data_IF_639131756844
#
_entry.id   IF_639131756844
#
_cell.length_a   1.000
_cell.length_b   1.000
_cell.length_c   1.000
_cell.angle_alpha   90.00
_cell.angle_beta   90.00
_cell.angle_gamma   90.00
#
_symmetry.space_group_name_H-M   'P 1'
#
loop_
_entity.id
_entity.type
_entity.pdbx_description
1 polymer ?
#
# COMPACT_ATOMS: atom_id res chain seq x y z
N UNK A 1 -21.13 6.56 6.42
CA UNK A 1 -19.78 6.92 6.39
C UNK A 1 -19.37 6.60 8.28
N UNK A 2 -19.23 5.40 8.10
CA UNK A 2 -18.74 5.24 9.61
C UNK A 2 -17.30 5.85 9.65
N UNK A 3 -16.69 6.00 11.10
CA UNK A 3 -16.02 7.10 11.10
C UNK A 3 -14.44 5.89 10.91
N UNK A 4 -13.44 6.62 10.90
CA UNK A 4 -12.10 5.55 10.52
C UNK A 4 -11.98 4.90 11.78
N UNK A 5 -12.55 5.25 12.92
CA UNK A 5 -11.94 5.03 14.58
C UNK A 5 -12.84 4.56 15.14
N UNK A 6 -13.83 4.00 14.85
CA UNK A 6 -14.99 3.08 15.68
C UNK A 6 -15.37 1.92 14.87
N UNK A 7 -15.14 0.52 15.48
CA UNK A 7 -15.32 -0.25 14.36
C UNK A 7 -16.93 -0.78 14.43
N UNK A 8 -17.49 -1.27 13.47
CA UNK A 8 -19.25 -1.37 13.34
C UNK A 8 -18.99 -1.93 11.94
N UNK A 9 -18.27 -2.75 11.16
CA UNK A 9 -18.77 -2.68 10.21
C UNK A 9 -19.36 -3.88 9.82
N UNK A 10 -20.20 -4.40 9.32
CA UNK A 10 -21.51 -5.30 9.01
C UNK A 10 -21.77 -5.72 8.17
N UNK A 11 -22.34 -7.15 7.58
CA UNK A 11 -22.43 -7.51 6.27
C UNK A 11 -24.00 -7.30 6.15
N UNK A 12 -24.63 -6.89 5.25
CA UNK A 12 -26.10 -7.09 5.22
C UNK A 12 -26.08 -7.43 3.60
N UNK A 13 -27.60 -8.53 3.29
CA UNK A 13 -27.53 -8.88 1.89
C UNK A 13 -29.40 -8.93 2.16
N UNK A 14 -29.31 -8.92 0.81
CA UNK A 14 -30.98 -8.30 0.60
C UNK A 14 -31.66 -9.10 -0.83
N UNK A 15 -32.34 -9.95 -0.86
CA UNK A 15 -33.45 -10.72 -1.94
C UNK A 15 -34.27 -10.07 -2.64
N UNK A 16 -34.76 -9.03 -2.13
CA UNK A 16 -35.90 -8.31 -3.20
C UNK A 16 -35.66 -6.84 -3.79
N UNK A 17 -33.92 -6.90 -4.05
CA UNK A 17 -33.54 -5.88 -5.36
C UNK A 17 -33.60 -4.19 -4.07
N UNK A 18 -32.95 -5.06 -3.00
CA UNK A 18 -32.63 -3.91 -1.46
C UNK A 18 -33.78 -3.14 -1.33
N UNK A 19 -34.51 -4.04 -1.56
CA UNK A 19 -36.29 -3.25 -0.80
C UNK A 19 -36.35 -3.28 0.79
N UNK A 20 -35.52 -4.56 0.83
CA UNK A 20 -35.46 -5.19 2.38
C UNK A 20 -34.05 -5.38 2.74
N UNK A 21 -33.33 -5.81 4.00
CA UNK A 21 -32.26 -5.88 4.11
C UNK A 21 -31.99 -6.68 5.71
N UNK A 22 -31.29 -7.80 5.41
CA UNK A 22 -30.87 -8.52 6.67
C UNK A 22 -29.99 -8.85 6.90
N UNK A 23 -29.06 -9.24 8.49
CA UNK A 23 -28.11 -9.08 8.96
C UNK A 23 -27.49 -10.41 8.15
N UNK A 24 -26.22 -10.64 7.83
CA UNK A 24 -25.71 -12.21 7.26
C UNK A 24 -25.47 -12.23 8.63
N UNK A 25 -25.69 -14.20 8.32
CA UNK A 25 -24.83 -15.12 9.41
C UNK A 25 -23.85 -15.45 9.28
N UNK A 26 -23.32 -15.88 10.28
CA UNK A 26 -21.47 -16.16 10.39
C UNK A 26 -21.31 -17.62 10.96
N UNK A 27 -20.55 -18.52 10.80
CA UNK A 27 -20.32 -19.82 10.97
C UNK A 27 -19.77 -19.52 12.11
N UNK A 28 -18.37 -18.40 12.97
CA UNK A 28 -17.98 -18.66 14.08
C UNK A 28 -17.62 -16.84 13.86
N UNK A 29 -17.28 -16.61 15.69
CA UNK A 29 -16.86 -15.22 16.35
C UNK A 29 -16.09 -14.19 15.31
N UNK A 30 -16.90 -14.16 14.20
CA UNK A 30 -16.86 -12.09 14.09
C UNK A 30 -17.76 -11.63 14.71
N UNK A 31 -16.68 -10.88 15.76
CA UNK A 31 -17.33 -9.66 16.88
C UNK A 31 -17.16 -8.62 16.00
N UNK A 32 -18.58 -7.81 15.75
CA UNK A 32 -18.67 -6.23 14.79
C UNK A 32 -17.70 -5.49 15.20
N UNK A 33 -16.55 -5.88 15.15
CA UNK A 33 -15.52 -4.88 15.17
C UNK A 33 -14.55 -4.50 14.17
N UNK A 34 -15.24 -5.20 12.90
CA UNK A 34 -14.68 -4.66 11.01
C UNK A 34 -14.79 -3.47 11.17
N UNK A 35 -12.98 -2.96 10.91
CA UNK A 35 -12.68 -1.35 10.61
C UNK A 35 -13.60 -1.42 8.94
N UNK A 36 -12.80 -2.17 8.07
CA UNK A 36 -13.49 -2.10 6.61
C UNK A 36 -13.28 -3.78 6.36
N UNK A 37 -14.69 -3.29 4.79
CA UNK A 37 -15.05 -4.68 4.69
C UNK A 37 -14.66 -4.60 2.78
N UNK A 38 -14.65 -5.17 2.32
CA UNK A 38 -14.25 -5.12 1.04
C UNK A 38 -14.74 -6.82 0.07
N UNK A 39 -16.29 -6.47 -0.05
CA UNK A 39 -16.86 -7.37 -0.67
C UNK A 39 -16.73 -7.79 -2.29
N UNK A 40 -16.45 -9.11 -2.81
CA UNK A 40 -16.37 -9.14 -4.23
C UNK A 40 -17.69 -10.29 -4.52
N UNK A 41 -18.64 -10.53 -5.47
CA UNK A 41 -18.98 -11.43 -6.11
C UNK A 41 -18.23 -11.89 -7.17
N UNK A 42 -17.82 -13.46 -7.52
CA UNK A 42 -17.31 -14.44 -8.31
C UNK A 42 -18.17 -13.87 -9.73
N UNK A 43 -17.44 -13.36 -10.69
CA UNK A 43 -18.01 -12.84 -12.51
C UNK A 43 -18.56 -14.38 -12.55
N UNK A 44 -17.91 -15.56 -12.80
CA UNK A 44 -17.70 -16.68 -13.30
C UNK A 44 -19.68 -17.53 -12.20
N UNK A 45 -19.51 -17.28 -10.83
CA UNK A 45 -20.50 -18.03 -10.73
C UNK A 45 -21.04 -16.94 -9.38
N UNK A 46 -22.13 -15.99 -9.73
CA UNK A 46 -22.67 -15.07 -9.13
C UNK A 46 -23.06 -15.37 -7.79
N UNK A 47 -23.70 -16.77 -7.64
CA UNK A 47 -24.01 -16.86 -5.90
C UNK A 47 -22.76 -17.28 -4.90
N UNK A 48 -21.32 -17.60 -5.41
CA UNK A 48 -19.91 -16.98 -4.36
C UNK A 48 -19.61 -15.82 -4.17
N UNK A 49 -19.60 -15.14 -3.41
CA UNK A 49 -19.19 -14.17 -2.67
C UNK A 49 -18.21 -14.20 -1.60
N UNK A 50 -17.05 -13.29 -1.75
CA UNK A 50 -16.24 -13.32 -0.96
C UNK A 50 -16.23 -11.79 -0.07
N UNK A 51 -16.14 -11.68 1.41
CA UNK A 51 -15.42 -10.76 1.58
C UNK A 51 -14.24 -11.06 2.35
N UNK A 52 -13.69 -9.88 2.43
CA UNK A 52 -11.92 -9.63 2.89
C UNK A 52 -11.92 -8.51 4.62
N UNK A 53 -12.00 -8.98 5.39
CA UNK A 53 -12.52 -8.08 6.39
C UNK A 53 -11.16 -7.50 7.39
N UNK A 54 -10.76 -5.78 7.38
CA UNK A 54 -9.81 -5.89 8.13
C UNK A 54 -10.58 -5.24 9.57
N UNK A 55 -9.36 -5.23 10.56
CA UNK A 55 -9.24 -4.74 11.68
C UNK A 55 -8.15 -4.18 12.30
N UNK A 56 -8.09 -3.25 13.02
CA UNK A 56 -6.92 -2.41 13.74
C UNK A 56 -6.89 -3.30 14.74
N UNK A 57 -5.36 -4.06 14.93
CA UNK A 57 -4.62 -4.68 16.28
C UNK A 57 -5.39 -6.43 16.59
N UNK A 58 -6.22 -6.81 15.65
CA UNK A 58 -6.86 -8.61 15.35
C UNK A 58 -6.65 -8.95 14.50
N UNK A 59 -6.45 -10.16 14.00
CA UNK A 59 -6.68 -10.89 12.67
C UNK A 59 -7.40 -10.41 12.27
N UNK A 60 -7.23 -10.29 11.02
CA UNK A 60 -8.40 -10.13 9.61
C UNK A 60 -8.91 -11.68 9.25
N UNK A 61 -10.21 -11.41 8.64
CA UNK A 61 -10.93 -12.55 8.42
C UNK A 61 -11.03 -12.46 6.67
N UNK A 62 -10.94 -14.02 5.78
CA UNK A 62 -11.58 -13.62 4.82
C UNK A 62 -12.91 -14.60 4.88
N UNK A 63 -14.13 -14.39 4.46
CA UNK A 63 -14.87 -15.04 4.49
C UNK A 63 -15.87 -15.19 2.96
N UNK A 64 -16.33 -16.76 3.11
CA UNK A 64 -17.04 -16.99 1.73
C UNK A 64 -18.59 -17.44 2.25
N UNK A 65 -19.21 -17.02 0.85
CA UNK A 65 -20.90 -17.67 0.82
C UNK A 65 -20.99 -18.01 -0.43
N UNK A 66 -21.94 -19.01 -0.45
CA UNK A 66 -22.34 -19.41 -1.67
C UNK A 66 -24.24 -19.51 -1.98
N UNK A 67 -24.67 -18.74 -0.96
CA UNK A 67 -26.01 -19.10 -1.28
C UNK A 67 -26.88 -17.05 -0.81
N UNK A 68 -25.87 -16.31 -1.52
CA UNK A 68 -26.21 -14.95 -1.63
C UNK A 68 -25.95 -14.06 -0.76
N UNK A 69 -25.33 -14.44 0.48
CA UNK A 69 -25.14 -13.51 1.44
C UNK A 69 -25.51 -14.18 2.58
N UNK A 70 -26.85 -14.91 2.32
CA UNK A 70 -27.13 -15.44 3.63
C UNK A 70 -26.56 -16.05 4.88
N UNK A 71 -25.69 -16.73 4.44
CA UNK A 71 -24.37 -17.31 5.68
C UNK A 71 -23.04 -17.45 4.80
N UNK A 72 -22.53 -17.52 5.98
CA UNK A 72 -20.72 -17.16 6.04
C UNK A 72 -19.76 -18.01 6.42
N UNK A 73 -19.04 -18.53 5.65
CA UNK A 73 -17.89 -19.20 6.06
C UNK A 73 -16.63 -18.84 6.25
N UNK A 74 -16.04 -18.72 7.43
CA UNK A 74 -15.26 -17.84 8.04
C UNK A 74 -13.34 -18.70 7.25
N UNK A 75 -12.70 -18.15 7.01
CA UNK A 75 -11.66 -19.20 6.05
C UNK A 75 -10.63 -18.56 6.67
N UNK A 76 -9.59 -19.50 6.88
CA UNK A 76 -8.10 -18.67 7.11
C UNK A 76 -7.28 -17.86 6.18
N UNK A 77 -6.54 -16.67 6.74
CA UNK A 77 -6.05 -16.16 5.68
C UNK A 77 -4.31 -16.73 5.84
N UNK A 78 -3.55 -16.18 4.74
CA UNK A 78 -2.45 -16.63 4.62
C UNK A 78 -1.62 -16.50 6.01
N UNK A 79 -0.95 -17.13 6.54
CA UNK A 79 0.02 -16.60 7.33
C UNK A 79 1.74 -17.04 6.63
N UNK A 80 2.30 -16.00 7.13
CA UNK A 80 3.91 -16.24 6.54
C UNK A 80 4.60 -17.41 7.09
N UNK A 81 5.10 -17.94 6.44
CA UNK A 81 5.89 -19.36 6.85
C UNK A 81 7.07 -17.79 6.54
N UNK A 82 7.48 -17.34 6.05
CA UNK A 82 9.18 -16.40 6.50
C UNK A 82 9.02 -15.32 7.38
N UNK A 83 9.69 -15.91 8.63
CA UNK A 83 10.22 -15.55 9.41
C UNK A 83 11.58 -14.70 9.90
N UNK A 84 12.26 -14.62 8.28
CA UNK A 84 13.14 -13.59 8.33
C UNK A 84 12.87 -12.50 8.06
N UNK A 85 11.89 -11.96 7.90
CA UNK A 85 11.08 -10.54 7.95
C UNK A 85 10.30 -10.03 9.04
N UNK A 86 10.83 -9.90 10.10
CA UNK A 86 10.40 -9.96 11.16
C UNK A 86 10.23 -8.29 11.82
N UNK A 87 10.53 -7.14 10.53
CA UNK A 87 10.22 -6.14 10.77
C UNK A 87 8.74 -5.26 10.21
N UNK A 88 8.49 -5.54 8.77
CA UNK A 88 7.24 -5.68 8.78
C UNK A 88 6.12 -6.62 7.48
N UNK A 89 5.65 -7.13 8.18
CA UNK A 89 5.10 -8.32 7.96
C UNK A 89 4.52 -8.45 6.46
N UNK A 90 4.90 -9.66 5.72
CA UNK A 90 4.57 -9.98 4.52
C UNK A 90 3.02 -10.57 5.11
N UNK A 91 2.50 -10.41 5.77
CA UNK A 91 1.52 -11.33 6.38
C UNK A 91 -0.16 -10.69 6.12
N UNK A 92 -1.12 -11.06 5.62
CA UNK A 92 -2.17 -10.56 5.00
C UNK A 92 -3.02 -10.43 6.29
N UNK A 93 -2.56 -11.28 7.64
CA UNK A 93 -3.03 -11.45 9.20
C UNK A 93 -2.31 -10.08 9.36
N UNK A 94 -1.42 -10.12 9.70
CA UNK A 94 -0.45 -9.29 10.40
C UNK A 94 0.30 -7.99 9.81
N UNK A 95 -0.78 -6.80 10.06
CA UNK A 95 -0.19 -5.60 9.78
C UNK A 95 -0.44 -4.70 10.55
N UNK A 96 0.06 -4.09 11.27
CA UNK A 96 0.44 -3.14 12.05
C UNK A 96 -1.02 -1.85 12.06
N UNK A 97 -2.07 -2.24 11.54
CA UNK A 97 -3.10 -1.51 11.54
C UNK A 97 -3.40 -0.81 10.24
N UNK A 98 -2.99 -1.26 9.28
CA UNK A 98 -2.68 -0.83 7.67
C UNK A 98 -4.10 -1.32 6.87
N UNK A 99 -4.66 -2.19 7.43
CA UNK A 99 -6.15 -2.97 6.73
C UNK A 99 -6.90 -2.32 7.34
N UNK A 100 -7.14 -1.30 8.27
CA UNK A 100 -7.99 -0.36 7.70
C UNK A 100 -8.66 0.50 6.57
N UNK A 101 -7.36 0.98 5.94
CA UNK A 101 -7.25 1.90 4.79
C UNK A 101 -6.80 1.10 3.38
N UNK A 102 -5.65 0.12 3.49
CA UNK A 102 -5.11 -0.31 2.16
C UNK A 102 -5.62 -2.15 2.17
N UNK A 103 -6.99 -2.51 1.52
CA UNK A 103 -6.77 -3.46 1.56
C UNK A 103 -7.11 -3.47 -0.08
N UNK A 104 -6.48 -4.31 -0.60
CA UNK A 104 -6.87 -5.13 -2.34
C UNK A 104 -7.75 -6.18 -2.39
N UNK A 105 -8.45 -6.53 -3.02
CA UNK A 105 -9.14 -8.19 -3.41
C UNK A 105 -10.01 -7.88 -4.57
N UNK A 106 -9.50 -9.59 -5.04
CA UNK A 106 -10.17 -9.40 -5.99
C UNK A 106 -10.29 -10.93 -6.79
N UNK A 107 -11.49 -11.34 -7.05
CA UNK A 107 -11.90 -12.82 -7.19
C UNK A 107 -11.60 -12.50 -9.33
N UNK A 108 -11.22 -13.72 -9.35
CA UNK A 108 -10.75 -13.85 -11.17
C UNK A 108 -12.47 -13.86 -11.69
N UNK A 109 -12.50 -13.25 -13.13
CA UNK A 109 -13.09 -13.35 -13.72
C UNK A 109 -13.96 -14.58 -14.41
N UNK A 110 -12.95 -15.31 -14.43
CA UNK A 110 -13.42 -16.74 -15.31
C UNK A 110 -13.72 -17.65 -14.04
N UNK A 111 -13.00 -17.73 -12.57
CA UNK A 111 -12.92 -18.67 -11.63
C UNK A 111 -13.42 -18.19 -10.26
N UNK A 112 -14.46 -18.59 -10.20
CA UNK A 112 -15.03 -18.27 -8.60
C UNK A 112 -13.79 -18.92 -7.71
N UNK A 113 -12.82 -19.63 -7.44
CA UNK A 113 -12.24 -20.19 -6.76
C UNK A 113 -10.60 -19.43 -6.53
N UNK A 114 -10.24 -18.93 -7.92
CA UNK A 114 -9.06 -18.18 -7.70
C UNK A 114 -9.42 -16.65 -7.56
N UNK A 115 -8.96 -16.12 -6.39
CA UNK A 115 -8.84 -15.06 -5.60
C UNK A 115 -7.28 -14.07 -5.28
N UNK A 116 -7.37 -13.29 -5.38
CA UNK A 116 -6.12 -12.36 -5.22
C UNK A 116 -6.36 -11.05 -4.08
N UNK A 117 -5.73 -11.19 -2.90
CA UNK A 117 -5.44 -10.15 -1.81
C UNK A 117 -4.26 -9.76 -1.66
N UNK A 118 -4.32 -8.40 -1.36
CA UNK A 118 -2.68 -7.66 -0.43
C UNK A 118 -3.27 -6.63 0.06
N UNK A 119 -2.12 -6.58 0.87
CA UNK A 119 -2.29 -5.18 1.52
C UNK A 119 -0.65 -4.79 1.90
N UNK A 120 0.25 -5.44 2.44
CA UNK A 120 1.99 -4.88 2.24
C UNK A 120 2.17 -5.88 1.18
N UNK A 121 1.99 -7.00 0.63
CA UNK A 121 1.86 -7.64 -0.14
C UNK A 121 1.40 -8.40 -1.06
N UNK A 122 1.09 -9.05 -2.28
CA UNK A 122 -0.05 -9.88 -2.63
C UNK A 122 -0.07 -11.02 -2.41
N UNK A 123 -1.14 -11.89 -2.49
CA UNK A 123 -1.28 -13.23 -2.44
C UNK A 123 -2.39 -13.70 -3.78
N UNK A 124 -1.94 -15.16 -4.12
CA UNK A 124 -3.15 -15.84 -4.82
C UNK A 124 -3.19 -16.82 -4.05
N UNK A 125 -4.70 -17.26 -4.23
CA UNK A 125 -5.39 -18.54 -4.05
C UNK A 125 -5.81 -18.82 -5.50
N UNK A 126 -5.98 -20.50 -5.58
CA UNK A 126 -6.48 -21.05 -6.30
C UNK A 126 -8.05 -22.17 -6.01
N UNK A 127 -7.68 -22.52 -5.00
CA UNK A 127 -8.51 -23.33 -3.86
C UNK A 127 -10.14 -22.53 -3.04
N UNK A 128 -10.14 -21.18 -3.45
CA UNK A 128 -11.40 -20.24 -2.45
C UNK A 128 -10.89 -19.93 -1.45
N UNK A 129 -9.95 -19.75 -1.09
CA UNK A 129 -9.24 -19.28 -0.19
C UNK A 129 -8.51 -20.24 0.99
N UNK A 130 -8.74 -21.58 0.63
CA UNK A 130 -8.12 -22.59 1.49
C UNK A 130 -6.61 -22.50 1.58
N UNK A 131 -6.17 -22.44 0.76
CA UNK A 131 -4.58 -22.38 0.23
C UNK A 131 -4.17 -20.79 -0.04
N UNK A 132 -2.77 -20.37 -0.04
CA UNK A 132 -2.28 -19.34 -0.54
C UNK A 132 -0.73 -19.13 -1.04
N UNK A 133 -0.66 -18.63 -2.28
CA UNK A 133 0.69 -18.48 -2.87
C UNK A 133 1.04 -17.15 -2.76
N UNK A 134 2.08 -16.52 -1.88
CA UNK A 134 3.26 -15.34 -1.86
C UNK A 134 3.62 -15.19 -3.34
N UNK A 135 3.24 -13.83 -3.99
CA UNK A 135 3.39 -13.96 -5.59
C UNK A 135 4.15 -12.03 -5.80
N UNK A 136 4.42 -11.41 -4.21
CA UNK A 136 4.94 -10.42 -4.53
C UNK A 136 6.07 -10.20 -3.34
N UNK A 137 7.44 -9.21 -3.19
CA UNK A 137 7.70 -8.59 -2.68
C UNK A 137 7.72 -7.03 -2.66
N UNK A 138 7.07 -6.03 -1.46
CA UNK A 138 7.04 -4.59 -1.62
C UNK A 138 8.90 -4.29 -2.07
N UNK A 139 9.62 -5.25 -0.80
CA UNK A 139 11.13 -4.21 -0.93
C UNK A 139 11.71 -4.20 -2.17
N UNK A 140 11.72 -6.02 -3.31
CA UNK A 140 11.90 -5.60 -4.41
C UNK A 140 13.02 -6.49 -3.73
N UNK A 141 13.52 -7.29 -2.67
CA UNK A 141 14.77 -7.63 -2.25
C UNK A 141 15.13 -9.20 -2.45
N UNK A 142 14.71 -9.61 -3.74
CA UNK A 142 14.57 -11.16 -4.36
C UNK A 142 14.10 -11.94 -3.70
N UNK A 143 15.04 -13.51 -3.79
CA UNK A 143 14.02 -14.24 -2.89
C UNK A 143 12.84 -14.66 -4.31
N UNK A 144 12.96 -14.37 -5.56
CA UNK A 144 12.26 -14.91 -6.84
C UNK A 144 10.54 -14.24 -6.80
N UNK A 145 10.82 -13.45 -5.36
CA UNK A 145 9.07 -12.97 -6.00
C UNK A 145 9.69 -11.35 -6.58
N UNK A 146 8.33 -10.81 -7.04
CA UNK A 146 8.04 -9.68 -8.03
C UNK A 146 7.99 -8.07 -7.06
N UNK A 147 8.75 -7.39 -7.62
CA UNK A 147 8.47 -5.93 -6.80
C UNK A 147 6.75 -6.00 -6.79
N UNK A 148 6.11 -5.45 -5.97
CA UNK A 148 4.84 -4.83 -5.92
C UNK A 148 4.93 -3.88 -5.21
N UNK A 149 4.82 -2.96 -5.20
CA UNK A 149 4.85 -1.89 -4.21
C UNK A 149 3.53 -1.84 -3.25
N UNK A 150 3.76 -1.69 -2.23
CA UNK A 150 2.91 -1.71 -0.78
C UNK A 150 1.19 -0.94 -0.99
N UNK A 151 0.85 -0.93 0.06
CA UNK A 151 -0.48 -0.31 0.21
C UNK A 151 -1.86 -0.74 -0.39
N UNK A 152 -1.76 -1.87 -0.97
CA UNK A 152 -3.29 -1.99 -1.69
C UNK A 152 -4.55 -1.69 -1.88
N UNK A 153 -5.06 -1.02 -2.72
CA UNK A 153 -6.47 -0.37 -2.63
C UNK A 153 -7.20 -1.27 -3.25
N UNK A 154 -6.75 -1.53 -4.27
CA UNK A 154 -8.03 -2.75 -5.63
C UNK A 154 -7.13 -3.42 -6.17
N UNK A 155 -7.54 -4.71 -6.73
CA UNK A 155 -7.22 -5.82 -7.48
C UNK A 155 -8.03 -5.83 -8.08
N UNK A 156 -7.73 -6.03 -9.30
CA UNK A 156 -8.79 -6.31 -10.53
C UNK A 156 -8.52 -7.62 -11.80
N UNK A 157 -9.52 -8.93 -11.10
CA UNK A 157 -8.89 -10.06 -12.82
C UNK A 157 -9.51 -9.27 -13.94
N UNK A 158 -9.21 -9.78 -15.20
CA UNK A 158 -9.09 -9.87 -16.18
C UNK A 158 -9.66 -11.29 -16.37
N UNK A 159 -8.79 -12.18 -16.35
CA UNK A 159 -8.90 -13.57 -16.32
C UNK A 159 -7.62 -14.17 -15.45
N UNK A 160 -7.95 -15.23 -15.30
CA UNK A 160 -6.94 -16.01 -14.57
C UNK A 160 -5.29 -15.87 -14.95
N UNK A 161 -5.31 -15.02 -15.66
CA UNK A 161 -3.49 -14.36 -16.02
C UNK A 161 -3.45 -12.83 -15.83
N UNK A 162 -4.84 -11.98 -16.26
CA UNK A 162 -4.34 -10.97 -16.62
C UNK A 162 -4.92 -9.93 -15.32
N UNK A 163 -4.50 -9.52 -14.21
CA UNK A 163 -4.66 -9.25 -12.82
C UNK A 163 -4.59 -7.96 -13.17
N UNK A 164 -4.53 -6.29 -12.85
CA UNK A 164 -4.37 -5.23 -12.14
C UNK A 164 -4.65 -4.70 -10.76
N UNK A 165 -3.40 -4.70 -10.37
CA UNK A 165 -3.27 -3.99 -8.64
C UNK A 165 -3.13 -2.45 -9.06
N UNK A 166 -4.10 -1.77 -7.76
CA UNK A 166 -3.59 -0.36 -7.52
C UNK A 166 -3.08 -0.22 -6.16
N UNK A 167 -2.38 0.24 -5.80
CA UNK A 167 -1.73 0.52 -4.54
C UNK A 167 -1.08 2.33 -4.96
N UNK A 168 -0.22 2.32 -3.35
CA UNK A 168 0.16 3.54 -3.16
C UNK A 168 1.49 4.24 -4.41
N UNK A 169 2.30 3.28 -4.69
CA UNK A 169 3.13 3.37 -5.83
C UNK A 169 2.51 3.18 -7.19
N UNK A 170 1.08 2.88 -7.17
CA UNK A 170 0.37 3.57 -8.81
C UNK A 170 -0.28 2.25 -9.21
N UNK A 171 -0.19 1.62 -10.48
CA UNK A 171 -1.01 0.51 -11.06
C UNK A 171 0.29 0.06 -11.55
N UNK A 172 0.10 -1.51 -11.90
CA UNK A 172 0.79 -2.88 -11.57
C UNK A 172 -0.33 -3.55 -12.07
N UNK A 173 0.73 -4.21 -13.39
CA UNK A 173 -0.12 -5.27 -14.12
C UNK A 173 0.79 -6.38 -14.48
N UNK A 174 0.17 -7.78 -14.57
CA UNK A 174 0.37 -9.03 -15.10
C UNK A 174 -0.57 -9.46 -15.91
N UNK A 175 0.49 -10.26 -17.11
CA UNK A 175 -0.35 -10.75 -18.00
C UNK A 175 -0.15 -12.86 -17.36
N UNK A 176 0.47 -13.57 -16.69
CA UNK A 176 0.75 -14.39 -16.29
C UNK A 176 0.52 -15.00 -14.96
N UNK A 177 -0.83 -14.68 -14.41
CA UNK A 177 -1.14 -14.76 -13.28
C UNK A 177 -0.45 -14.55 -11.92
N UNK A 178 1.05 -13.52 -11.39
CA UNK A 178 1.74 -13.08 -10.75
C UNK A 178 2.65 -13.34 -11.29
N UNK A 179 3.04 -14.36 -11.83
CA UNK A 179 4.32 -15.05 -12.14
C UNK A 179 5.64 -13.54 -12.40
N UNK A 180 4.91 -12.93 -12.98
CA UNK A 180 5.82 -11.51 -13.45
C UNK A 180 4.69 -10.54 -13.34
N UNK A 181 5.37 -9.06 -12.35
CA UNK A 181 4.58 -8.22 -12.65
C UNK A 181 5.40 -6.70 -13.09
N UNK A 182 4.57 -6.09 -14.09
CA UNK A 182 4.68 -4.63 -14.23
C UNK A 182 4.12 -3.80 -13.45
N UNK A 183 4.79 -2.31 -13.39
CA UNK A 183 4.55 -1.46 -13.07
C UNK A 183 3.69 -0.43 -14.80
N UNK A 184 2.90 0.19 -14.83
CA UNK A 184 2.34 0.64 -15.87
C UNK A 184 2.10 2.59 -15.39
N UNK A 185 3.04 2.90 -14.26
CA UNK A 185 2.99 4.35 -14.51
C UNK A 185 3.03 5.45 -15.64
N UNK A 186 3.90 5.02 -16.88
CA UNK A 186 4.11 5.66 -17.62
C UNK A 186 3.05 6.71 -18.16
N UNK A 187 3.32 8.26 -17.73
CA UNK A 187 1.92 8.67 -18.40
C UNK A 187 1.66 9.19 -16.96
N UNK A 188 0.96 8.57 -15.86
CA UNK A 188 0.35 8.88 -14.91
C UNK A 188 1.32 9.49 -13.70
N UNK A 189 1.07 10.95 -13.92
CA UNK A 189 1.66 12.44 -13.24
C UNK A 189 1.10 12.82 -12.18
N UNK A 190 1.20 11.50 -11.37
CA UNK A 190 0.61 12.03 -9.38
C UNK A 190 1.49 11.50 -8.57
N UNK A 191 1.60 12.95 -7.48
CA UNK A 191 2.62 12.37 -6.61
C UNK A 191 1.59 13.29 -5.40
N UNK A 192 1.50 12.76 -4.78
CA UNK A 192 1.82 13.51 -3.21
C UNK A 192 2.69 14.14 -2.90
N UNK A 193 2.96 15.33 -2.72
CA UNK A 193 4.20 16.16 -1.89
C UNK A 193 3.87 16.96 -0.89
N UNK A 194 4.51 16.33 0.70
CA UNK A 194 4.12 16.90 1.69
C UNK A 194 5.20 18.24 1.50
N UNK A 195 6.06 18.64 0.86
CA UNK A 195 6.97 19.62 1.11
C UNK A 195 7.82 19.48 -0.92
N UNK A 196 8.11 20.59 -0.82
CA UNK A 196 9.02 21.33 -2.61
C UNK A 196 9.86 22.46 -1.64
N UNK A 197 11.01 22.17 -2.58
CA UNK A 197 11.95 23.34 -2.37
C UNK A 197 12.67 23.71 -4.17
N UNK A 198 12.88 24.89 -4.29
CA UNK A 198 12.78 25.16 -5.65
C UNK A 198 14.52 26.04 -5.03
N UNK A 199 14.95 25.70 -6.55
CA UNK A 199 16.22 26.44 -6.88
C UNK A 199 16.35 27.98 -6.64
N UNK A 200 17.55 28.74 -6.27
CA UNK A 200 17.10 30.32 -5.87
C UNK A 200 17.20 30.86 -7.22
N UNK A 201 17.77 30.72 -8.25
CA UNK A 201 17.96 31.25 -9.88
C UNK A 201 16.77 30.47 -10.13
N UNK A 202 16.19 31.99 -10.61
CA UNK A 202 14.35 31.97 -11.41
C UNK A 202 14.43 30.98 -12.73
N UNK A 203 15.62 31.02 -13.46
CA UNK A 203 16.14 30.55 -14.60
C UNK A 203 15.78 28.95 -14.63
N UNK A 204 15.90 28.72 -13.64
CA UNK A 204 16.33 27.22 -13.15
C UNK A 204 14.99 26.47 -12.99
N UNK A 205 14.97 25.20 -13.55
CA UNK A 205 13.48 24.47 -13.01
C UNK A 205 13.63 23.42 -12.11
N UNK A 206 15.02 23.50 -11.43
CA UNK A 206 15.46 22.59 -10.55
C UNK A 206 14.49 22.81 -9.37
N UNK A 207 13.83 21.40 -9.02
CA UNK A 207 12.76 21.13 -7.73
C UNK A 207 13.05 19.78 -7.08
N UNK A 208 13.32 19.98 -5.68
CA UNK A 208 13.49 19.29 -4.72
C UNK A 208 12.03 18.85 -4.13
N UNK A 209 11.77 17.53 -3.89
CA UNK A 209 10.77 17.50 -2.79
C UNK A 209 10.28 16.27 -2.21
N UNK A 210 9.63 15.89 -0.96
CA UNK A 210 9.54 14.88 -0.76
C UNK A 210 8.08 14.24 -0.71
N UNK A 211 7.70 13.14 -0.85
CA UNK A 211 6.11 12.74 -1.01
C UNK A 211 6.02 11.82 -0.24
N UNK A 212 4.61 11.48 -0.24
CA UNK A 212 3.92 9.85 0.71
C UNK A 212 4.44 8.87 -0.18
N UNK A 213 4.82 7.69 0.69
CA UNK A 213 5.17 6.62 0.19
C UNK A 213 6.49 6.28 -1.07
N UNK A 214 6.69 7.24 -1.98
CA UNK A 214 7.15 6.82 -2.91
C UNK A 214 8.42 8.13 -3.22
N UNK A 215 9.24 8.15 -1.50
CA UNK A 215 10.32 8.83 -1.09
C UNK A 215 10.45 10.74 -2.00
N UNK A 216 11.85 10.73 -1.85
CA UNK A 216 12.24 12.03 -2.19
C UNK A 216 12.68 12.13 -3.49
N UNK A 217 11.94 13.41 -4.19
CA UNK A 217 12.36 13.23 -5.76
C UNK A 217 12.96 14.54 -6.20
N UNK A 218 14.22 14.26 -7.05
CA UNK A 218 15.00 15.60 -7.26
C UNK A 218 14.37 15.56 -9.05
N UNK A 219 13.96 16.40 -9.46
CA UNK A 219 13.32 16.92 -10.40
C UNK A 219 13.77 18.21 -11.89
N UNK A 220 14.82 18.06 -12.51
CA UNK A 220 16.06 18.83 -13.04
C UNK A 220 15.31 19.56 -14.40
N UNK A 221 14.13 19.11 -14.77
CA UNK A 221 13.66 19.44 -16.20
C UNK A 221 11.82 19.25 -16.32
N UNK A 222 11.44 19.93 -16.92
CA UNK A 222 10.19 19.35 -17.33
C UNK A 222 9.75 18.04 -18.42
N UNK A 223 8.76 17.40 -17.95
CA UNK A 223 8.60 16.28 -18.59
C UNK A 223 8.52 15.03 -17.58
N UNK A 224 8.00 13.36 -18.32
CA UNK A 224 8.24 12.40 -17.21
C UNK A 224 9.34 11.96 -16.84
N UNK A 225 10.66 11.84 -18.09
CA UNK A 225 11.88 11.66 -17.60
C UNK A 225 12.89 12.33 -16.45
N UNK A 226 12.15 13.54 -16.42
CA UNK A 226 13.29 14.48 -15.43
C UNK A 226 13.40 14.60 -13.90
N UNK A 227 12.99 13.16 -13.35
CA UNK A 227 12.85 12.76 -12.32
C UNK A 227 13.94 11.63 -11.73
N UNK A 228 14.73 11.96 -10.97
CA UNK A 228 15.73 11.07 -10.02
C UNK A 228 15.03 10.72 -9.13
N UNK A 229 15.03 9.78 -8.31
CA UNK A 229 14.70 9.12 -6.68
C UNK A 229 15.92 9.61 -5.69
N UNK A 230 15.93 10.22 -5.12
CA UNK A 230 16.88 10.66 -3.90
C UNK A 230 16.78 9.50 -2.48
N UNK A 231 16.02 9.23 -1.58
CA UNK A 231 15.62 8.40 -0.81
C UNK A 231 14.09 7.73 -1.47
N UNK A 232 14.09 6.31 -0.74
CA UNK A 232 12.91 5.52 -0.86
C UNK A 232 11.90 5.75 0.56
N UNK A 233 10.86 5.08 0.74
CA UNK A 233 10.03 5.68 1.57
C UNK A 233 9.52 6.51 1.62
N UNK A 234 8.71 7.42 2.98
CA UNK A 234 8.15 8.37 2.91
C UNK A 234 9.57 9.29 2.73
N UNK A 235 8.83 10.45 1.62
CA UNK A 235 9.83 11.25 1.63
C UNK A 235 9.39 12.54 2.57
N UNK A 236 10.23 13.24 3.11
CA UNK A 236 10.20 14.46 4.04
C UNK A 236 10.13 15.77 3.48
N UNK A 237 10.78 16.51 4.57
CA UNK A 237 10.37 18.04 4.20
C UNK A 237 11.61 17.79 3.42
N UNK A 238 11.96 19.01 2.25
CA UNK A 238 13.14 19.28 1.19
C UNK A 238 13.55 20.90 1.50
N UNK A 239 14.84 21.01 1.27
CA UNK A 239 15.38 22.08 1.66
C UNK A 239 16.63 22.49 0.54
N UNK A 240 16.91 23.63 -0.48
CA UNK A 240 17.58 24.07 -0.82
C UNK A 240 17.83 25.97 -0.48
N UNK A 241 19.16 25.27 -0.01
CA UNK A 241 20.14 26.59 0.86
C UNK A 241 19.72 27.95 -0.93
N UNK A 242 19.78 28.91 0.14
CA UNK A 242 19.03 30.08 -1.59
C UNK A 242 20.33 31.16 -1.30
N UNK A 243 21.34 30.88 -0.19
CA UNK A 243 22.74 32.01 -0.99
C UNK A 243 23.78 30.78 -1.78
N UNK A 244 23.85 29.48 -0.77
CA UNK A 244 24.44 28.34 -1.47
C UNK A 244 23.73 27.06 -2.05
N UNK A 245 22.94 27.10 -3.22
CA UNK A 245 21.93 25.68 -3.88
C UNK A 245 23.00 24.80 -4.07
N UNK A 246 23.96 24.13 -4.04
CA UNK A 246 25.27 23.37 -3.50
C UNK A 246 24.54 22.42 -2.01
N UNK A 247 24.30 23.06 -1.30
CA UNK A 247 23.75 22.32 -0.15
C UNK A 247 22.17 22.33 -0.17
N UNK A 248 22.01 21.12 -0.03
CA UNK A 248 20.30 20.42 0.35
C UNK A 248 20.25 19.64 0.82
N UNK A 249 19.02 19.96 1.42
CA UNK A 249 18.57 19.06 2.17
C UNK A 249 17.38 17.91 1.93
N UNK A 250 16.93 16.69 2.24
CA UNK A 250 15.54 16.14 1.99
C UNK A 250 15.71 15.35 3.85
N UNK A 251 14.36 15.09 3.88
CA UNK A 251 14.34 13.86 4.98
C UNK A 251 13.33 13.02 4.53
N UNK A 252 13.67 11.53 5.23
CA UNK A 252 12.71 10.43 5.16
C UNK A 252 12.18 10.05 6.25
N UNK A 253 10.98 9.02 6.78
CA UNK A 253 10.43 8.73 7.82
C UNK A 253 11.66 7.88 8.66
N UNK A 254 11.61 8.23 9.97
CA UNK A 254 12.32 7.76 11.41
C UNK A 254 13.60 8.53 11.41
N UNK A 255 13.31 10.57 11.00
CA UNK A 255 14.57 11.27 11.53
C UNK A 255 16.00 11.25 10.32
N UNK A 256 15.48 10.89 9.56
CA UNK A 256 16.57 10.02 8.57
C UNK A 256 16.76 11.62 7.69
N UNK A 257 17.91 12.22 7.53
CA UNK A 257 18.61 13.61 7.14
C UNK A 257 19.36 12.97 5.81
N UNK A 258 18.82 13.69 4.89
CA UNK A 258 20.13 13.26 3.93
C UNK A 258 20.72 14.83 3.61
N UNK A 259 22.14 14.97 2.73
CA UNK A 259 22.25 16.53 2.81
C UNK A 259 23.28 15.93 1.67
N UNK A 260 23.19 16.81 0.42
CA UNK A 260 24.14 17.19 -0.69
C UNK A 260 24.89 18.31 -0.71
N UNK A 261 26.50 18.09 -0.75
CA UNK A 261 26.94 19.27 -0.90
C UNK A 261 27.73 19.81 -2.53
N UNK A 262 26.69 19.08 -3.33
CA UNK A 262 26.84 19.64 -4.77
C UNK A 262 26.05 19.50 -5.82
N UNK A 263 25.02 20.33 -5.67
CA UNK A 263 23.71 20.71 -6.10
C UNK A 263 22.45 19.38 -6.37
N UNK A 264 22.74 18.59 -5.50
CA UNK A 264 22.14 17.20 -5.77
C UNK A 264 22.41 16.16 -6.49
N UNK A 265 23.95 16.48 -6.77
CA UNK A 265 24.40 15.07 -7.52
C UNK A 265 24.81 13.45 -6.93
N UNK A 266 25.22 14.05 -5.48
CA UNK A 266 25.50 12.71 -4.61
C UNK A 266 24.30 13.29 -3.29
N UNK A 267 23.96 12.03 -2.68
CA UNK A 267 23.24 12.71 -1.68
C UNK A 267 23.93 11.86 0.27
N UNK A 268 23.95 12.33 1.14
CA UNK A 268 24.60 11.31 2.37
C UNK A 268 23.89 11.41 3.36
N UNK A 269 23.39 10.66 3.85
CA UNK A 269 22.86 10.17 5.04
C UNK A 269 23.45 11.39 6.21
N UNK A 270 23.00 12.46 6.97
CA UNK A 270 23.53 13.27 7.77
C UNK A 270 23.47 12.75 9.33
N UNK A 271 24.49 12.10 9.57
CA UNK A 271 24.28 11.98 11.42
C UNK A 271 24.94 12.54 12.16
N UNK A 272 25.61 13.65 12.07
CA UNK A 272 26.03 14.66 12.86
C UNK A 272 24.88 15.28 13.89
N UNK A 273 24.17 15.02 14.37
CA UNK A 273 22.92 15.73 15.29
C UNK A 273 24.10 16.09 16.61
N UNK A 274 24.97 16.12 16.63
CA UNK A 274 25.86 16.96 18.10
C UNK A 274 25.43 18.49 18.40
N UNK A 275 24.62 19.49 17.91
CA UNK A 275 24.15 19.95 17.72
C UNK A 275 22.69 20.65 18.44
N UNK A 276 22.12 20.19 19.04
CA UNK A 276 20.62 20.32 19.75
C UNK A 276 20.20 19.51 19.74
N UNK A 277 19.74 19.09 21.00
CA UNK A 277 18.59 18.33 21.71
C UNK A 277 17.24 18.96 21.19
N UNK A 278 16.82 19.29 20.10
CA UNK A 278 15.85 19.78 19.49
C UNK A 278 15.29 18.23 18.47
N UNK A 279 16.37 17.84 18.15
CA UNK A 279 15.63 15.68 17.39
C UNK A 279 15.95 15.24 18.53
N UNK A 280 14.13 15.04 18.59
CA UNK A 280 13.82 13.77 20.03
C UNK A 280 14.38 12.48 19.53
N UNK A 281 15.29 11.02 19.65
CA UNK A 281 15.16 10.06 18.92
C UNK A 281 14.31 9.12 19.26
N UNK A 282 13.48 9.89 20.37
CA UNK A 282 12.23 8.84 20.72
C UNK A 282 10.65 9.82 20.62
N UNK A 283 10.46 10.68 19.66
CA UNK A 283 9.73 11.50 19.03
C UNK A 283 9.37 11.17 18.08
N UNK A 284 8.24 10.55 17.65
CA UNK A 284 7.25 9.98 16.51
C UNK A 284 6.96 10.75 15.72
N UNK A 285 7.81 11.45 14.74
CA UNK A 285 7.16 12.45 13.80
C UNK A 285 7.66 11.90 12.49
N UNK A 286 6.33 11.20 12.25
CA UNK A 286 6.25 10.62 11.12
C UNK A 286 7.27 11.12 9.63
N UNK A 287 6.73 12.66 9.74
CA UNK A 287 7.65 13.40 9.00
C UNK A 287 8.17 14.85 9.33
N UNK A 288 9.93 14.74 9.30
CA UNK A 288 10.81 15.53 9.84
C UNK A 288 10.23 16.86 9.50
N UNK A 289 10.35 18.08 10.24
CA UNK A 289 10.62 19.20 9.52
C UNK A 289 11.45 19.75 9.67
N UNK A 290 12.31 20.57 8.70
CA UNK A 290 13.24 20.95 8.91
C UNK A 290 13.14 22.62 8.68
N UNK A 291 13.56 22.99 9.68
CA UNK A 291 12.89 24.47 10.03
C UNK A 291 14.60 25.31 9.51
N UNK A 292 14.02 26.32 9.25
CA UNK A 292 15.08 27.72 8.69
C UNK A 292 15.89 28.02 9.50
#
# INVERSE_FOLDING_TARGET
>A
MNSYWSGGGEIYYSDDNGSTWSSASWSSGLNNNANRVDVRVAPSDPNTVYALIGQIATPRWLAKTTDNGSSWTVLDLPTNEDTSSQSYGGYLSDVNGTANWAIGFGVDATDANTIYAGVIDAYKSTDGGVSWTHISDWRGSGGGLQYLHADHHAVRSINNNEIVFANDGGIFYTVNGGTNIYQRNEGYNVGQFYSVALHPEASNQYVLGGTQDNGSWKIGATGIASGSEVTGGDGGFAHIDQLDPNYQFTASNGNNIYRSTNGGLSWSTYSNHTEGTLINPSGIDFISTLSQ
#
